data_IF_274734135437
#
_entry.id   IF_274734135437
#
_cell.length_a   1.000
_cell.length_b   1.000
_cell.length_c   1.000
_cell.angle_alpha   90.00
_cell.angle_beta   90.00
_cell.angle_gamma   90.00
#
_symmetry.space_group_name_H-M   'P 1'
#
loop_
_entity.id
_entity.type
_entity.pdbx_description
1 polymer ?
#
# COMPACT_ATOMS: atom_id res chain seq x y z
N UNK A 1 -5.56 32.65 15.05
CA UNK A 1 -5.67 32.02 13.65
C UNK A 1 -5.67 30.74 13.56
N UNK A 2 -6.22 30.05 14.49
CA UNK A 2 -6.20 28.19 14.76
C UNK A 2 -6.88 27.68 13.20
N UNK A 3 -7.66 27.84 12.49
CA UNK A 3 -8.36 26.77 11.80
C UNK A 3 -7.78 26.70 10.14
N UNK A 4 -6.89 27.40 9.83
CA UNK A 4 -6.37 27.17 8.41
C UNK A 4 -5.16 25.88 8.86
N UNK A 5 -4.66 25.47 9.22
CA UNK A 5 -3.21 24.56 9.59
C UNK A 5 -4.19 22.99 9.82
N UNK A 6 -5.59 23.21 10.51
CA UNK A 6 -6.40 21.75 10.86
C UNK A 6 -6.52 21.34 9.68
N UNK A 7 -6.68 22.09 8.42
CA UNK A 7 -7.48 21.83 6.80
C UNK A 7 -6.61 21.44 6.09
N UNK A 8 -4.54 21.60 6.24
CA UNK A 8 -3.67 21.12 5.67
C UNK A 8 -3.24 20.00 6.09
N UNK A 9 -3.10 19.13 7.13
CA UNK A 9 -3.04 18.27 7.48
C UNK A 9 -3.79 16.80 6.60
N UNK A 10 -5.11 16.67 7.05
CA UNK A 10 -6.43 15.79 7.13
C UNK A 10 -6.21 15.90 5.10
N UNK A 11 -6.08 16.53 4.36
CA UNK A 11 -5.75 16.50 2.95
C UNK A 11 -4.14 16.10 2.69
N UNK A 12 -3.25 16.59 2.89
CA UNK A 12 -2.20 16.05 2.75
C UNK A 12 -1.76 14.54 3.29
N UNK A 13 -2.43 14.20 4.54
CA UNK A 13 -2.07 13.05 5.55
C UNK A 13 -3.27 11.58 5.24
N UNK A 14 -4.45 12.37 5.86
CA UNK A 14 -5.04 11.29 6.22
C UNK A 14 -6.12 10.79 4.49
N UNK A 15 -6.21 12.17 3.73
CA UNK A 15 -6.77 11.51 2.43
C UNK A 15 -5.77 10.73 1.60
N UNK A 16 -4.37 10.85 1.40
CA UNK A 16 -3.52 9.78 0.72
C UNK A 16 -3.73 8.14 1.76
N UNK A 17 -3.39 8.44 2.69
CA UNK A 17 -3.81 7.34 4.20
C UNK A 17 -4.90 6.40 3.26
N UNK A 18 -6.02 7.42 3.20
CA UNK A 18 -7.52 6.43 3.03
C UNK A 18 -7.41 6.64 1.43
N UNK A 19 -7.32 6.83 0.98
CA UNK A 19 -7.30 6.96 -0.51
C UNK A 19 -6.26 4.80 -0.82
N UNK A 20 -5.15 4.98 0.13
CA UNK A 20 -4.48 3.67 -0.06
C UNK A 20 -5.12 2.41 0.98
N UNK A 21 -5.79 2.56 2.04
CA UNK A 21 -5.77 1.50 2.76
C UNK A 21 -7.37 1.52 2.08
N UNK A 22 -8.47 2.28 1.37
CA UNK A 22 -9.68 1.86 1.04
C UNK A 22 -9.52 1.37 -0.34
N UNK A 23 -8.02 1.60 -1.15
CA UNK A 23 -8.12 1.01 -2.53
C UNK A 23 -7.95 -0.63 -1.70
N UNK A 24 -6.29 -1.16 -0.80
CA UNK A 24 -6.56 -2.41 -0.32
C UNK A 24 -8.03 -3.15 0.07
N UNK A 25 -9.22 -2.00 0.53
CA UNK A 25 -9.98 -2.90 1.16
C UNK A 25 -11.31 -2.64 0.16
N UNK A 26 -11.20 -2.04 -1.30
CA UNK A 26 -11.88 -2.53 -2.20
C UNK A 26 -11.83 -3.47 -3.29
N UNK A 27 -10.39 -3.55 -3.68
CA UNK A 27 -9.57 -4.02 -4.79
C UNK A 27 -9.83 -5.89 -4.39
N UNK A 28 -9.48 -6.14 -2.75
CA UNK A 28 -8.94 -6.98 -2.57
C UNK A 28 -7.67 -7.57 -3.15
N UNK A 29 -6.67 -7.01 -3.28
CA UNK A 29 -5.32 -7.61 -4.10
C UNK A 29 -4.74 -8.91 -3.52
N UNK A 30 -4.09 -9.61 -4.72
CA UNK A 30 -3.37 -10.30 -4.17
C UNK A 30 -2.01 -9.56 -3.24
N UNK A 31 -1.08 -10.34 -2.42
CA UNK A 31 -0.03 -10.05 -1.47
C UNK A 31 0.76 -9.16 -2.44
N UNK A 32 1.33 -9.64 -3.80
CA UNK A 32 2.47 -9.28 -4.92
C UNK A 32 1.74 -7.71 -5.21
N UNK A 33 0.15 -7.73 -5.39
CA UNK A 33 -0.38 -6.07 -6.27
C UNK A 33 -0.78 -5.24 -5.02
N UNK A 34 -0.20 -5.83 -3.72
CA UNK A 34 -0.40 -4.98 -2.34
C UNK A 34 0.76 -4.07 -2.21
N UNK A 35 1.79 -4.77 -2.97
CA UNK A 35 3.00 -4.19 -1.78
C UNK A 35 3.52 -2.85 -2.55
N UNK A 36 3.04 -2.50 -3.89
CA UNK A 36 3.02 -0.71 -3.97
C UNK A 36 2.63 -0.03 -3.36
N UNK A 37 1.44 -0.56 -3.16
CA UNK A 37 0.93 0.30 -2.38
C UNK A 37 1.13 0.46 -0.90
N UNK A 38 1.27 -0.55 -0.31
CA UNK A 38 2.56 -0.48 1.05
C UNK A 38 3.41 0.30 0.92
N UNK A 39 4.60 0.26 0.13
CA UNK A 39 5.56 0.98 -0.14
C UNK A 39 5.33 2.22 0.10
N UNK A 40 4.44 3.16 -1.11
CA UNK A 40 3.59 4.41 -1.13
C UNK A 40 2.85 4.89 0.43
N UNK A 41 2.89 3.82 1.54
CA UNK A 41 2.27 4.14 2.36
C UNK A 41 3.56 4.14 3.20
N UNK A 42 4.70 3.22 3.40
CA UNK A 42 5.40 3.65 3.81
C UNK A 42 6.12 4.78 4.02
N UNK A 43 6.60 5.29 3.07
CA UNK A 43 7.33 6.91 1.84
C UNK A 43 6.51 7.43 2.67
N UNK A 44 5.43 8.16 2.47
CA UNK A 44 4.37 8.83 2.88
C UNK A 44 4.62 9.10 4.46
N UNK A 45 4.25 7.90 4.89
CA UNK A 45 4.60 8.12 6.65
C UNK A 45 5.65 8.02 7.06
N UNK A 46 6.81 7.76 6.16
CA UNK A 46 8.40 8.12 6.60
C UNK A 46 8.58 9.61 6.45
N UNK A 47 8.23 10.58 5.46
CA UNK A 47 8.10 11.66 5.17
C UNK A 47 7.24 12.66 6.26
N UNK A 48 6.25 12.06 6.71
CA UNK A 48 5.73 12.65 7.71
C UNK A 48 6.14 12.60 8.68
N UNK A 49 6.97 11.51 9.40
CA UNK A 49 7.67 11.04 10.69
C UNK A 49 8.86 11.81 11.17
N UNK A 50 9.28 12.15 9.84
CA UNK A 50 10.68 13.27 9.51
C UNK A 50 10.70 14.68 9.28
N UNK A 51 9.37 14.65 9.18
CA UNK A 51 9.15 16.17 8.92
C UNK A 51 9.70 16.54 7.75
N UNK A 52 9.81 16.11 6.07
CA UNK A 52 10.93 16.01 5.10
C UNK A 52 9.69 17.00 4.12
N UNK A 53 10.16 17.62 3.36
CA UNK A 53 9.15 18.62 2.16
C UNK A 53 8.08 18.91 2.70
N UNK A 54 6.33 18.38 2.03
CA UNK A 54 5.26 19.14 2.22
C UNK A 54 4.85 18.68 3.86
N UNK A 55 5.65 18.01 4.93
CA UNK A 55 5.65 17.97 6.15
C UNK A 55 6.17 18.62 7.17
N UNK A 56 7.04 19.60 6.80
CA UNK A 56 7.91 20.54 8.02
C UNK A 56 7.24 21.14 9.12
N UNK A 57 5.56 21.40 8.41
CA UNK A 57 5.48 22.32 9.56
C UNK A 57 4.01 21.18 10.73
N UNK A 58 4.99 19.94 10.24
CA UNK A 58 3.71 18.91 11.21
C UNK A 58 3.95 18.92 12.51
N UNK A 59 2.37 19.26 13.59
CA UNK A 59 2.66 19.23 14.81
C UNK A 59 3.00 17.61 15.64
N UNK A 60 4.15 17.83 16.13
CA UNK A 60 4.80 16.70 16.95
C UNK A 60 3.64 15.47 17.38
N UNK A 61 2.68 16.45 17.90
CA UNK A 61 1.31 15.09 18.27
C UNK A 61 0.91 14.09 16.77
N UNK A 62 0.82 15.10 15.68
CA UNK A 62 0.48 13.75 14.82
C UNK A 62 1.84 13.27 14.17
N UNK A 63 3.10 13.36 14.31
CA UNK A 63 4.38 12.64 14.19
C UNK A 63 4.04 11.68 14.66
N UNK A 64 4.02 11.81 16.47
CA UNK A 64 3.91 10.93 17.41
C UNK A 64 2.37 9.77 16.89
N UNK A 65 1.95 10.33 16.29
CA UNK A 65 0.66 9.48 15.97
C UNK A 65 0.59 8.78 14.97
N UNK A 66 1.62 9.29 14.05
CA UNK A 66 1.89 8.22 12.61
C UNK A 66 3.14 7.50 12.88
N UNK A 67 4.05 7.77 13.90
CA UNK A 67 4.96 6.42 14.47
C UNK A 67 4.15 5.26 14.91
N UNK A 68 2.94 5.75 15.92
CA UNK A 68 2.36 4.58 16.22
C UNK A 68 2.25 3.68 15.18
N UNK A 69 1.40 4.61 14.18
CA UNK A 69 0.77 3.99 12.63
C UNK A 69 2.33 2.37 12.16
N UNK A 70 3.13 3.37 11.63
CA UNK A 70 4.36 2.95 11.26
C UNK A 70 5.04 1.79 12.13
N UNK A 71 5.01 1.15 13.51
CA UNK A 71 5.17 0.59 14.05
C UNK A 71 3.94 -0.59 14.05
N UNK A 72 3.03 -0.43 13.92
CA UNK A 72 1.55 -1.39 13.54
C UNK A 72 1.94 -2.07 12.53
N UNK A 73 2.18 -1.27 11.31
CA UNK A 73 2.62 -1.16 10.03
C UNK A 73 3.95 -2.71 9.90
N UNK A 74 4.75 -2.19 10.35
CA UNK A 74 5.98 -3.23 10.37
C UNK A 74 6.02 -4.09 11.19
N UNK A 75 5.25 -4.42 12.27
CA UNK A 75 4.21 -5.67 12.93
C UNK A 75 3.69 -6.87 11.78
N UNK A 76 2.79 -6.07 10.87
CA UNK A 76 1.99 -6.85 10.26
C UNK A 76 3.25 -7.44 8.93
N UNK A 77 4.73 -6.47 8.46
CA UNK A 77 5.19 -6.71 7.66
C UNK A 77 6.20 -7.81 7.87
N UNK A 78 6.37 -7.65 9.11
CA UNK A 78 7.49 -8.75 9.72
C UNK A 78 6.81 -10.23 9.29
N UNK A 79 5.66 -10.04 10.00
CA UNK A 79 4.69 -11.61 9.16
C UNK A 79 4.85 -11.98 7.95
N UNK A 80 5.00 -11.21 6.88
CA UNK A 80 5.24 -11.47 5.91
C UNK A 80 6.76 -11.57 4.82
N UNK A 81 7.63 -11.00 5.73
CA UNK A 81 9.37 -11.37 5.78
C UNK A 81 9.98 -12.55 6.41
N UNK A 82 8.65 -13.56 7.31
CA UNK A 82 9.54 -14.65 8.49
C UNK A 82 9.41 -16.18 7.38
N UNK A 83 8.47 -15.92 6.00
CA UNK A 83 7.98 -16.84 5.49
C UNK A 83 7.69 -16.64 3.82
N UNK A 84 8.19 -17.18 3.08
CA UNK A 84 8.43 -17.27 1.40
C UNK A 84 6.65 -17.85 0.80
N UNK A 85 6.43 -18.30 1.95
CA UNK A 85 4.80 -18.80 1.86
C UNK A 85 3.89 -17.86 1.27
N UNK A 86 4.41 -16.87 1.61
CA UNK A 86 3.00 -15.70 1.29
C UNK A 86 3.50 -14.85 -0.73
N UNK A 87 4.63 -15.20 -1.01
CA UNK A 87 4.92 -15.00 -2.15
C UNK A 87 4.69 -16.14 -2.82
N UNK A 88 4.80 -17.79 -2.65
CA UNK A 88 4.45 -18.88 -3.41
C UNK A 88 3.33 -18.70 -3.04
N UNK A 89 2.40 -18.76 -2.58
CA UNK A 89 0.52 -18.67 -2.40
C UNK A 89 0.33 -17.46 -3.51
N UNK A 90 1.00 -16.60 -3.54
CA UNK A 90 0.65 -15.25 -4.78
C UNK A 90 0.65 -16.30 -6.25
N UNK A 91 2.03 -16.99 -6.45
CA UNK A 91 2.33 -17.43 -7.46
C UNK A 91 1.37 -18.31 -8.05
N UNK A 92 0.72 -19.32 -6.93
CA UNK A 92 -0.19 -19.91 -7.23
C UNK A 92 -1.49 -19.71 -7.28
N UNK A 93 -2.29 -18.49 -7.04
CA UNK A 93 -3.22 -17.34 -7.13
C UNK A 93 -3.47 -17.54 -8.43
N UNK A 94 -4.93 -18.26 -8.83
CA UNK A 94 -5.25 -18.57 -10.04
C UNK A 94 -5.55 -17.45 -11.34
N UNK A 95 -5.85 -16.08 -10.72
CA UNK A 95 -5.64 -15.01 -11.32
C UNK A 95 -4.32 -14.96 -11.64
N UNK A 96 -3.29 -14.64 -10.89
CA UNK A 96 -2.37 -14.47 -11.39
C UNK A 96 -1.54 -15.71 -12.23
N UNK A 97 -1.53 -17.18 -12.24
CA UNK A 97 -1.24 -17.87 -12.79
C UNK A 97 -2.28 -17.65 -14.41
N UNK A 98 -3.47 -17.69 -14.63
CA UNK A 98 -3.81 -17.38 -15.61
C UNK A 98 -3.59 -15.72 -16.55
N UNK A 99 -3.30 -15.06 -15.76
CA UNK A 99 -2.74 -13.68 -16.51
C UNK A 99 -1.13 -14.11 -17.36
N UNK A 100 -0.25 -15.14 -16.17
CA UNK A 100 0.77 -15.22 -16.67
C UNK A 100 0.77 -15.96 -18.29
N UNK A 101 -0.37 -17.09 -17.85
CA UNK A 101 -0.24 -17.85 -19.30
C UNK A 101 -0.73 -17.25 -20.53
N UNK A 102 -2.07 -16.55 -20.13
CA UNK A 102 -1.90 -15.43 -21.01
C UNK A 102 -1.59 -14.66 -21.73
N UNK A 103 0.24 -14.19 -20.98
CA UNK A 103 0.67 -13.28 -21.57
C UNK A 103 1.97 -14.11 -22.36
N UNK A 104 2.20 -15.11 -22.08
CA UNK A 104 3.18 -15.97 -22.67
C UNK A 104 2.15 -17.07 -23.76
N UNK A 105 1.02 -16.71 -24.35
CA UNK A 105 0.48 -17.41 -25.40
C UNK A 105 0.93 -16.35 -26.69
N UNK A 106 0.21 -17.13 -27.67
CA UNK A 106 0.09 -16.14 -29.32
C UNK A 106 -1.29 -15.67 -29.24
N UNK A 107 -1.32 -14.19 -29.67
CA UNK A 107 -3.10 -13.63 -29.83
C UNK A 107 -3.70 -14.66 -30.21
N UNK A 108 -3.57 -15.62 -31.08
CA UNK A 108 -4.42 -16.48 -31.34
C UNK A 108 -5.07 -17.92 -30.13
N UNK A 109 -4.07 -18.39 -29.65
CA UNK A 109 -4.57 -18.92 -28.35
C UNK A 109 -5.00 -18.26 -27.14
N UNK A 110 -4.98 -16.75 -27.25
CA UNK A 110 -5.19 -16.06 -25.93
C UNK A 110 -6.29 -16.30 -25.34
N UNK A 111 -7.31 -16.26 -26.75
CA UNK A 111 -8.99 -16.35 -26.42
C UNK A 111 -9.45 -17.72 -25.88
N UNK A 112 -9.16 -18.70 -25.57
CA UNK A 112 -9.04 -20.02 -25.19
C UNK A 112 -9.83 -20.06 -24.00
N UNK A 113 -8.92 -19.42 -23.12
CA UNK A 113 -8.27 -19.32 -21.36
C UNK A 113 -9.77 -18.27 -20.76
N UNK A 114 -10.27 -17.21 -21.60
CA UNK A 114 -11.05 -16.49 -20.85
C UNK A 114 -12.96 -16.41 -20.71
N UNK A 115 -13.25 -18.34 -21.29
CA UNK A 115 -14.29 -18.41 -20.95
C UNK A 115 -15.09 -19.06 -20.10
#
# INVERSE_FOLDING_TARGET
>A
MPFAYKLSWGTKILKPFWDHTNSVLKACPTIVESLPIYWSLDDLLNDVRNAEGDFEDVNIEIRDAVERGIRKMNKFARKMDDNLLYYVASVLDPRIKSSLIVSQMSEQDSGLIVS
#
